data_IF_259046393883
#
_entry.id   IF_259046393883
#
_cell.length_a   1.000
_cell.length_b   1.000
_cell.length_c   1.000
_cell.angle_alpha   90.00
_cell.angle_beta   90.00
_cell.angle_gamma   90.00
#
_symmetry.space_group_name_H-M   'P 1'
#
loop_
_entity.id
_entity.type
_entity.pdbx_description
1 polymer ?
#
# COMPACT_ATOMS: atom_id res chain seq x y z
N UNK A 1 68.48 -75.48 -26.02
CA UNK A 1 68.44 -74.79 -25.12
C UNK A 1 68.16 -73.20 -26.14
N UNK A 2 66.38 -72.90 -26.17
CA UNK A 2 66.30 -72.29 -27.08
C UNK A 2 65.98 -71.11 -26.30
N UNK A 3 66.22 -69.56 -26.29
CA UNK A 3 65.99 -68.55 -26.07
C UNK A 3 64.40 -68.06 -26.62
N UNK A 4 64.02 -67.62 -25.99
CA UNK A 4 62.51 -66.67 -26.82
C UNK A 4 62.79 -65.41 -26.67
N UNK A 5 62.47 -64.75 -28.20
CA UNK A 5 62.46 -63.40 -28.52
C UNK A 5 61.72 -62.52 -27.90
N UNK A 6 61.91 -61.40 -27.49
CA UNK A 6 60.83 -60.69 -26.60
C UNK A 6 59.91 -59.90 -27.59
N UNK A 7 58.27 -60.00 -27.42
CA UNK A 7 57.28 -59.05 -28.00
C UNK A 7 57.38 -57.78 -27.89
N UNK A 8 57.29 -57.15 -28.90
CA UNK A 8 57.48 -55.46 -28.92
C UNK A 8 56.02 -55.29 -28.64
N UNK A 9 55.11 -54.51 -27.78
CA UNK A 9 53.94 -53.65 -27.34
C UNK A 9 54.16 -52.63 -28.24
N UNK A 10 52.92 -52.27 -29.15
CA UNK A 10 52.73 -51.24 -29.50
C UNK A 10 51.81 -50.59 -28.51
N UNK A 11 52.04 -48.87 -27.96
CA UNK A 11 51.04 -47.97 -27.62
C UNK A 11 50.99 -47.22 -28.38
N UNK A 12 49.16 -47.14 -27.95
CA UNK A 12 48.43 -46.68 -29.32
C UNK A 12 48.08 -45.12 -27.89
N UNK A 13 48.73 -44.20 -28.64
CA UNK A 13 48.55 -42.81 -27.66
C UNK A 13 46.98 -42.47 -28.15
N UNK A 14 46.05 -42.35 -27.30
CA UNK A 14 44.68 -42.18 -27.03
C UNK A 14 44.53 -40.79 -27.25
N UNK A 15 44.56 -39.87 -28.36
CA UNK A 15 43.95 -38.01 -27.62
C UNK A 15 42.67 -38.22 -26.71
N UNK A 16 42.64 -37.79 -25.55
CA UNK A 16 41.51 -37.70 -25.29
C UNK A 16 41.18 -36.03 -25.63
N UNK A 17 40.00 -35.79 -26.09
CA UNK A 17 39.57 -34.76 -26.26
C UNK A 17 38.73 -33.96 -25.07
N UNK A 18 39.01 -32.84 -24.31
CA UNK A 18 38.91 -32.48 -22.96
C UNK A 18 37.55 -31.34 -23.58
N UNK A 19 36.58 -32.11 -23.75
CA UNK A 19 35.02 -30.80 -24.31
C UNK A 19 34.77 -30.15 -22.94
N UNK A 20 35.27 -28.81 -22.75
CA UNK A 20 35.15 -27.53 -21.85
C UNK A 20 33.45 -27.03 -22.20
N UNK A 21 32.58 -28.16 -20.93
CA UNK A 21 31.54 -27.64 -21.15
C UNK A 21 31.54 -26.48 -20.34
N UNK A 22 30.82 -25.12 -21.41
CA UNK A 22 30.61 -23.72 -20.31
C UNK A 22 29.34 -24.19 -19.90
N UNK A 23 29.50 -24.25 -18.51
CA UNK A 23 28.20 -24.18 -17.60
C UNK A 23 27.76 -22.33 -17.49
N UNK A 24 27.03 -21.99 -18.63
CA UNK A 24 26.42 -20.79 -18.33
C UNK A 24 25.54 -20.69 -17.29
N UNK A 25 25.77 -19.92 -16.01
CA UNK A 25 25.03 -19.95 -15.25
C UNK A 25 23.82 -18.98 -15.62
N UNK A 26 22.47 -19.37 -15.31
CA UNK A 26 21.62 -17.82 -15.37
C UNK A 26 21.87 -16.77 -14.41
N UNK A 27 22.17 -15.81 -15.21
CA UNK A 27 21.98 -14.62 -14.17
C UNK A 27 20.32 -14.09 -13.90
N UNK A 28 20.27 -14.45 -12.75
CA UNK A 28 19.10 -14.14 -12.15
C UNK A 28 19.02 -12.13 -12.20
N UNK A 29 18.34 -12.08 -13.14
CA UNK A 29 17.55 -10.88 -13.41
C UNK A 29 16.76 -10.52 -11.92
N UNK A 30 16.77 -9.59 -11.06
CA UNK A 30 16.07 -8.90 -10.25
C UNK A 30 14.64 -9.07 -10.46
N UNK A 31 14.05 -9.53 -9.85
CA UNK A 31 12.75 -9.35 -10.35
C UNK A 31 12.13 -7.78 -9.83
N UNK A 32 11.92 -7.45 -11.23
CA UNK A 32 11.48 -5.56 -10.95
C UNK A 32 10.33 -5.69 -10.55
N UNK A 33 10.42 -4.56 -9.34
CA UNK A 33 8.92 -4.31 -8.73
C UNK A 33 7.59 -4.28 -9.97
N UNK A 34 7.02 -5.48 -9.66
CA UNK A 34 5.55 -5.50 -10.51
C UNK A 34 4.74 -3.63 -10.77
N UNK A 35 4.62 -3.40 -11.70
CA UNK A 35 4.39 -2.10 -12.09
C UNK A 35 3.32 -1.79 -11.46
N UNK A 36 3.16 -0.64 -10.25
CA UNK A 36 1.41 -0.37 -9.96
C UNK A 36 0.56 -0.61 -10.62
N UNK A 37 -0.19 -1.11 -10.12
CA UNK A 37 -1.91 -1.09 -11.08
C UNK A 37 -2.14 0.14 -11.16
N UNK A 38 -3.15 -0.20 -12.53
CA UNK A 38 -3.64 1.37 -13.65
C UNK A 38 -4.30 1.47 -12.66
N UNK A 39 -4.95 2.92 -12.42
CA UNK A 39 -6.39 3.70 -11.68
C UNK A 39 -7.53 2.68 -12.30
N UNK A 40 -8.56 2.79 -11.66
CA UNK A 40 -9.84 2.01 -12.17
C UNK A 40 -10.45 2.89 -13.08
N UNK A 41 -11.16 2.27 -14.35
CA UNK A 41 -11.69 2.81 -14.81
C UNK A 41 -12.65 4.13 -15.25
N UNK A 42 -12.83 5.05 -15.12
CA UNK A 42 -13.14 6.32 -15.08
C UNK A 42 -12.94 6.92 -13.41
N UNK A 43 -11.65 6.69 -12.83
CA UNK A 43 -11.34 8.04 -12.00
C UNK A 43 -10.07 8.83 -12.67
N UNK A 44 -10.00 9.82 -12.27
CA UNK A 44 -9.40 11.02 -12.72
C UNK A 44 -8.60 11.99 -11.36
N UNK A 45 -8.80 10.90 -10.23
CA UNK A 45 -7.98 11.33 -9.07
C UNK A 45 -7.53 10.60 -8.61
N UNK A 46 -5.86 10.45 -8.29
CA UNK A 46 -5.05 9.03 -8.13
C UNK A 46 -4.25 9.37 -7.09
N UNK A 47 -3.92 8.52 -6.30
CA UNK A 47 -3.26 8.53 -5.06
C UNK A 47 -1.98 7.53 -4.97
N UNK A 48 -0.78 7.36 -4.98
CA UNK A 48 0.12 6.25 -5.30
C UNK A 48 1.01 6.26 -3.87
N UNK A 49 1.03 4.90 -3.52
CA UNK A 49 2.09 4.96 -2.03
C UNK A 49 2.30 3.75 -2.03
N UNK A 50 3.84 4.28 -1.96
CA UNK A 50 5.08 3.34 -2.94
C UNK A 50 5.68 3.17 -1.44
N UNK A 51 6.20 1.76 -1.25
CA UNK A 51 7.11 1.55 -0.40
C UNK A 51 8.25 0.77 -0.37
N UNK A 52 9.86 1.20 -0.17
CA UNK A 52 10.95 0.18 -0.42
C UNK A 52 10.86 -0.89 -0.63
N UNK A 53 10.04 -1.76 0.20
CA UNK A 53 9.77 -3.09 0.81
C UNK A 53 8.79 -3.34 1.61
N UNK A 54 8.03 -4.60 1.53
CA UNK A 54 6.64 -4.77 2.08
C UNK A 54 6.75 -4.74 3.84
N UNK A 55 8.73 -4.71 4.44
CA UNK A 55 8.30 -4.85 5.79
C UNK A 55 8.65 -3.71 5.91
N UNK A 56 8.38 -2.44 4.87
CA UNK A 56 8.95 -1.03 5.53
C UNK A 56 7.68 0.17 5.95
N UNK A 57 8.62 0.61 7.52
CA UNK A 57 7.46 1.27 7.55
C UNK A 57 6.89 2.63 7.17
N UNK A 58 7.31 2.78 6.14
CA UNK A 58 7.22 4.54 5.73
C UNK A 58 7.82 4.10 4.03
N UNK A 59 6.91 5.16 3.33
CA UNK A 59 7.19 5.09 2.03
C UNK A 59 7.19 6.50 1.29
N UNK A 60 6.26 6.99 0.29
CA UNK A 60 6.36 8.01 -0.32
C UNK A 60 4.65 8.04 -1.20
N UNK A 61 4.11 9.02 -0.81
CA UNK A 61 3.04 9.42 -1.39
C UNK A 61 2.93 10.40 -2.36
N UNK A 62 1.90 10.50 -3.48
CA UNK A 62 1.85 10.81 -4.48
C UNK A 62 0.46 11.27 -5.25
N UNK A 63 -0.22 12.42 -5.44
CA UNK A 63 -1.03 12.81 -5.81
C UNK A 63 -1.41 12.97 -7.63
N UNK A 64 -2.03 12.46 -8.41
CA UNK A 64 -2.71 12.83 -9.57
C UNK A 64 -3.77 13.66 -9.73
N UNK A 65 -3.32 14.06 -11.17
CA UNK A 65 -4.91 15.20 -11.71
C UNK A 65 -4.71 13.96 -12.93
N UNK A 66 -6.29 13.97 -13.61
CA UNK A 66 -5.99 13.38 -14.94
C UNK A 66 -6.45 14.39 -15.82
N UNK A 67 -5.57 14.70 -17.06
CA UNK A 67 -5.75 16.02 -17.92
C UNK A 67 -5.78 15.70 -18.92
N UNK A 68 -6.73 15.36 -19.69
CA UNK A 68 -7.41 15.00 -20.85
C UNK A 68 -6.92 13.11 -21.25
N UNK A 69 -5.66 12.97 -21.55
CA UNK A 69 -4.93 11.45 -21.72
C UNK A 69 -3.93 11.47 -20.35
N UNK A 70 -3.38 12.47 -19.95
CA UNK A 70 -2.14 12.86 -19.10
C UNK A 70 -2.07 12.55 -17.85
N UNK A 71 -1.83 12.38 -17.00
CA UNK A 71 -1.78 12.34 -15.47
C UNK A 71 -0.49 13.43 -15.11
N UNK A 72 -1.01 14.13 -14.31
CA UNK A 72 -0.40 15.04 -13.73
C UNK A 72 -0.09 15.37 -12.22
N UNK A 73 1.30 15.16 -11.65
CA UNK A 73 1.16 15.03 -10.35
C UNK A 73 0.79 16.64 -9.99
N UNK A 74 0.09 16.58 -8.53
CA UNK A 74 -0.49 17.91 -7.85
C UNK A 74 0.02 17.86 -6.36
N UNK A 75 0.02 16.91 -5.84
CA UNK A 75 0.83 16.84 -4.47
C UNK A 75 2.00 15.49 -4.40
N UNK A 76 3.41 16.39 -3.65
CA UNK A 76 4.07 14.96 -3.87
C UNK A 76 5.29 15.00 -4.72
N UNK A 77 6.19 14.03 -4.66
CA UNK A 77 6.44 12.82 -3.43
C UNK A 77 6.27 13.34 -2.13
N UNK A 78 5.61 13.26 -1.07
CA UNK A 78 5.85 13.51 0.05
C UNK A 78 6.13 11.74 1.33
N UNK A 79 6.57 12.28 2.24
CA UNK A 79 6.80 11.20 3.08
C UNK A 79 5.39 10.77 3.48
N UNK A 80 5.05 9.43 3.35
CA UNK A 80 3.94 8.78 3.98
C UNK A 80 4.50 7.64 5.44
N UNK A 81 3.90 7.37 6.41
CA UNK A 81 4.23 6.35 7.17
C UNK A 81 2.87 5.58 6.87
N UNK A 82 3.06 3.85 6.96
CA UNK A 82 1.95 2.72 7.13
C UNK A 82 2.53 1.89 7.88
N UNK A 83 1.60 1.06 7.98
CA UNK A 83 1.42 -0.32 9.37
C UNK A 83 2.92 -0.44 10.19
N UNK A 84 3.31 -0.64 11.17
CA UNK A 84 4.37 -1.23 12.08
C UNK A 84 4.93 -2.63 11.19
N UNK A 85 3.79 -3.06 11.01
CA UNK A 85 3.94 -4.58 10.33
C UNK A 85 4.34 -4.33 9.02
N UNK A 86 4.73 -2.79 8.84
CA UNK A 86 4.81 -2.82 6.75
C UNK A 86 3.54 -2.74 6.28
N UNK A 87 3.21 -3.58 4.75
CA UNK A 87 2.17 -3.33 4.07
C UNK A 87 1.92 -4.75 3.75
N UNK A 88 1.06 -5.15 2.90
CA UNK A 88 0.47 -6.99 2.66
C UNK A 88 -0.98 -7.06 2.68
N UNK A 89 -1.54 -8.31 2.71
CA UNK A 89 -2.73 -8.61 2.83
C UNK A 89 -3.19 -7.80 4.25
N UNK A 90 -4.72 -7.32 4.77
CA UNK A 90 -5.23 -6.60 5.54
C UNK A 90 -5.61 -7.71 6.15
N UNK A 91 -5.60 -7.82 7.45
CA UNK A 91 -6.79 -8.47 8.65
C UNK A 91 -7.00 -7.87 9.79
N UNK A 92 -8.07 -8.23 10.90
CA UNK A 92 -7.93 -7.57 12.07
C UNK A 92 -7.46 -7.84 12.94
N UNK A 93 -6.61 -6.77 13.74
CA UNK A 93 -5.87 -7.01 14.90
C UNK A 93 -4.00 -7.20 14.27
N UNK A 94 -4.54 -7.05 12.52
CA UNK A 94 -2.67 -7.35 11.96
C UNK A 94 -2.52 -5.73 11.89
N UNK A 95 -1.69 -5.23 12.49
CA UNK A 95 -1.01 -3.37 11.85
C UNK A 95 -0.36 -3.61 10.84
N UNK A 96 -1.19 -3.81 9.81
CA UNK A 96 -0.52 -4.08 8.24
C UNK A 96 -1.33 -3.18 6.98
N UNK A 97 -0.76 -2.44 6.35
CA UNK A 97 -1.15 -1.08 5.49
C UNK A 97 -1.49 -2.52 4.35
N UNK A 98 -3.30 -2.49 3.83
CA UNK A 98 -3.28 -3.09 2.67
C UNK A 98 -2.78 -2.55 1.54
N UNK A 99 -2.59 -3.36 0.60
CA UNK A 99 -1.59 -3.94 -0.62
C UNK A 99 -2.85 -3.75 -1.46
N UNK A 100 -3.28 -3.09 -2.69
CA UNK A 100 -4.28 -2.80 -3.77
C UNK A 100 -4.81 -1.37 -4.12
N UNK A 101 -5.46 -1.46 -4.41
CA UNK A 101 -6.59 -0.21 -5.45
C UNK A 101 -7.73 0.05 -4.60
N UNK A 102 -8.35 1.16 -4.12
CA UNK A 102 -9.16 1.64 -3.29
C UNK A 102 -9.87 2.26 -3.54
N UNK A 103 -11.15 2.63 -3.27
CA UNK A 103 -12.01 4.44 -3.34
C UNK A 103 -11.79 4.58 -1.61
N UNK A 104 -12.19 6.13 -1.88
CA UNK A 104 -12.72 6.42 -0.38
C UNK A 104 -14.01 6.50 -0.47
N UNK A 105 -14.69 6.68 0.63
CA UNK A 105 -15.90 7.00 0.70
C UNK A 105 -16.58 7.98 1.96
N UNK A 106 -15.52 8.09 2.86
CA UNK A 106 -15.91 9.11 3.80
C UNK A 106 -15.24 10.25 3.93
N UNK A 107 -15.00 11.34 4.59
CA UNK A 107 -14.33 11.64 5.29
C UNK A 107 -14.34 12.75 6.71
N UNK A 108 -13.72 12.49 7.64
CA UNK A 108 -13.87 13.27 8.80
C UNK A 108 -12.63 13.90 9.31
N UNK A 109 -13.03 14.71 10.48
CA UNK A 109 -12.20 15.38 11.25
C UNK A 109 -12.37 15.48 12.66
N UNK A 110 -11.48 16.30 13.61
CA UNK A 110 -11.19 17.25 14.65
C UNK A 110 -11.46 18.39 14.43
N UNK A 111 -11.15 18.64 13.29
CA UNK A 111 -11.27 20.22 12.85
C UNK A 111 -12.56 20.46 12.19
N UNK A 112 -12.80 21.26 11.41
CA UNK A 112 -14.20 21.69 10.66
C UNK A 112 -13.01 21.17 9.44
N UNK A 113 -14.35 20.95 8.37
CA UNK A 113 -14.32 20.60 7.33
C UNK A 113 -13.40 21.50 6.27
N UNK A 114 -12.37 21.15 5.98
CA UNK A 114 -11.16 21.85 5.31
C UNK A 114 -11.60 22.72 4.09
N UNK A 115 -12.95 22.32 3.32
CA UNK A 115 -13.23 22.63 1.94
C UNK A 115 -13.15 21.81 1.07
N UNK A 116 -13.21 20.43 1.70
CA UNK A 116 -13.57 19.17 0.89
C UNK A 116 -14.66 18.98 0.56
N UNK A 117 -14.91 18.86 -1.14
CA UNK A 117 -16.25 17.87 -1.73
C UNK A 117 -16.50 16.50 -1.10
N UNK A 118 -15.46 15.92 -0.60
CA UNK A 118 -15.72 14.27 0.36
C UNK A 118 -17.24 14.79 1.26
N UNK A 119 -18.05 13.37 1.40
CA UNK A 119 -18.95 13.58 2.65
C UNK A 119 -17.79 13.82 3.97
N UNK A 120 -18.19 14.85 5.07
CA UNK A 120 -17.31 15.41 5.56
C UNK A 120 -18.26 15.49 6.85
N UNK A 121 -18.02 14.62 7.66
CA UNK A 121 -18.28 15.03 9.45
C UNK A 121 -17.34 15.74 10.28
N UNK A 122 -17.27 16.53 11.47
CA UNK A 122 -16.92 16.87 12.26
C UNK A 122 -17.03 16.18 13.59
N UNK A 123 -15.53 15.42 13.91
CA UNK A 123 -15.75 13.99 14.82
C UNK A 123 -15.93 14.97 16.28
N UNK A 124 -16.73 14.49 17.51
CA UNK A 124 -16.92 14.58 18.55
C UNK A 124 -16.43 13.43 19.53
N UNK A 125 -16.83 13.50 20.77
CA UNK A 125 -16.12 12.34 21.77
C UNK A 125 -17.34 11.29 21.33
N UNK A 126 -18.92 11.31 21.03
CA UNK A 126 -19.55 10.59 20.53
C UNK A 126 -19.50 9.80 19.47
N UNK A 127 -18.13 10.52 18.26
CA UNK A 127 -18.17 9.57 17.47
C UNK A 127 -17.09 8.38 17.16
N UNK A 128 -17.48 7.19 17.00
CA UNK A 128 -16.74 6.04 17.15
C UNK A 128 -16.41 5.26 15.88
N UNK A 129 -15.30 4.83 15.68
CA UNK A 129 -15.38 3.54 14.18
C UNK A 129 -15.45 2.33 14.99
N UNK A 130 -16.71 1.69 14.69
CA UNK A 130 -17.01 0.03 14.94
C UNK A 130 -15.55 -0.87 14.33
N UNK A 131 -14.94 -1.45 14.96
CA UNK A 131 -14.06 -2.89 14.53
C UNK A 131 -14.27 -3.68 15.36
N UNK A 132 -15.49 -4.16 15.68
CA UNK A 132 -15.87 -5.06 16.40
C UNK A 132 -16.70 -6.30 15.24
N UNK A 133 -16.02 -7.63 15.12
CA UNK A 133 -16.27 -8.33 13.87
C UNK A 133 -17.87 -8.75 14.27
N UNK A 134 -18.31 -9.12 15.76
CA UNK A 134 -19.30 -9.49 16.01
C UNK A 134 -20.20 -8.39 15.64
N UNK A 135 -20.21 -6.98 15.80
CA UNK A 135 -21.32 -6.01 15.19
C UNK A 135 -22.03 -5.87 14.12
N UNK A 136 -23.25 -5.68 14.33
CA UNK A 136 -23.86 -5.09 12.73
C UNK A 136 -23.26 -4.30 12.28
N UNK A 137 -22.87 -3.24 12.90
CA UNK A 137 -22.44 -2.30 12.55
C UNK A 137 -20.30 -2.05 12.02
N UNK A 138 -19.69 -3.32 12.09
CA UNK A 138 -18.91 -3.58 11.88
C UNK A 138 -17.99 -2.97 10.73
N UNK A 139 -17.32 -1.95 10.80
CA UNK A 139 -16.74 -1.27 10.09
C UNK A 139 -16.97 -0.22 9.29
N UNK A 140 -18.01 0.62 10.67
CA UNK A 140 -18.91 1.94 9.77
C UNK A 140 -18.34 2.83 11.20
N UNK A 141 -18.67 4.14 10.72
CA UNK A 141 -18.96 4.95 11.61
C UNK A 141 -20.19 4.74 12.43
N UNK A 142 -19.96 5.41 13.60
CA UNK A 142 -20.92 5.25 14.62
C UNK A 142 -21.36 6.12 15.39
N UNK A 143 -22.25 6.74 16.08
CA UNK A 143 -22.76 7.88 16.73
C UNK A 143 -23.09 7.12 18.88
N UNK A 144 -22.16 7.08 19.75
CA UNK A 144 -22.75 7.21 20.84
C UNK A 144 -22.39 8.02 22.03
N UNK A 145 -22.70 7.70 22.91
CA UNK A 145 -22.41 8.70 24.10
C UNK A 145 -21.02 7.83 24.97
N UNK A 146 -21.12 6.64 24.87
CA UNK A 146 -20.69 5.78 25.80
C UNK A 146 -19.94 4.70 24.28
N UNK A 147 -18.53 4.22 24.89
CA UNK A 147 -18.22 3.21 23.87
C UNK A 147 -18.98 2.19 23.65
N UNK A 148 -18.95 1.84 22.28
CA UNK A 148 -20.18 0.61 21.80
C UNK A 148 -19.54 -0.96 22.38
N UNK A 149 -18.51 -0.98 22.36
CA UNK A 149 -17.67 -2.09 22.38
C UNK A 149 -16.19 -1.83 22.96
N UNK A 150 -15.25 -2.81 23.11
CA UNK A 150 -14.10 -2.98 23.77
C UNK A 150 -13.54 -2.89 22.41
N UNK A 151 -13.72 -2.88 20.97
CA UNK A 151 -12.70 -3.03 19.92
C UNK A 151 -13.33 -1.87 19.19
N UNK A 152 -13.86 -0.72 19.81
CA UNK A 152 -14.48 0.87 19.04
C UNK A 152 -12.97 1.46 19.18
N UNK A 153 -13.20 2.37 18.00
CA UNK A 153 -11.91 3.40 18.25
C UNK A 153 -12.80 4.83 18.10
N UNK A 154 -12.29 5.49 19.01
CA UNK A 154 -13.11 7.20 19.37
C UNK A 154 -12.31 7.80 18.23
N UNK A 155 -13.04 8.81 17.56
CA UNK A 155 -12.17 9.57 16.48
C UNK A 155 -11.72 10.90 16.63
N UNK A 156 -12.71 11.41 17.95
CA UNK A 156 -12.43 12.34 18.69
C UNK A 156 -10.89 12.28 19.27
N UNK A 157 -10.75 11.44 20.38
CA UNK A 157 -10.30 11.15 21.79
C UNK A 157 -8.66 10.71 21.02
N UNK A 158 -8.56 10.11 19.93
CA UNK A 158 -7.37 9.27 19.13
C UNK A 158 -6.37 10.44 18.86
N UNK A 159 -6.81 11.97 19.62
CA UNK A 159 -6.22 12.82 19.55
C UNK A 159 -5.60 13.60 17.81
N UNK A 160 -4.59 14.47 17.49
CA UNK A 160 -4.42 15.14 16.32
C UNK A 160 -4.04 14.25 15.33
N UNK A 161 -4.13 12.96 15.52
CA UNK A 161 -3.79 12.14 14.28
C UNK A 161 -4.76 12.41 13.02
N UNK A 162 -6.02 12.49 13.71
CA UNK A 162 -7.71 12.88 13.27
C UNK A 162 -7.82 14.37 13.13
N UNK A 163 -7.03 14.87 13.03
CA UNK A 163 -7.52 16.18 12.53
C UNK A 163 -8.12 16.32 11.05
N UNK A 164 -7.62 15.95 10.34
CA UNK A 164 -8.07 15.43 9.27
C UNK A 164 -7.73 14.24 8.47
N UNK A 165 -9.07 13.10 8.39
CA UNK A 165 -8.95 11.93 7.54
C UNK A 165 -10.22 11.46 7.00
N UNK A 166 -9.78 10.94 5.79
CA UNK A 166 -10.76 9.77 5.14
C UNK A 166 -9.86 8.55 5.31
N UNK A 167 -11.78 8.04 5.24
CA UNK A 167 -12.21 6.31 4.79
C UNK A 167 -11.24 5.85 3.80
N UNK A 168 -10.53 4.98 3.71
CA UNK A 168 -9.42 4.08 2.35
C UNK A 168 -10.74 2.88 2.78
N UNK A 169 -11.83 3.14 1.40
CA UNK A 169 -13.08 1.79 1.60
C UNK A 169 -12.35 0.40 1.36
N UNK A 170 -11.48 -0.59 2.06
CA UNK A 170 -10.25 -1.36 1.69
C UNK A 170 -11.60 -2.97 2.24
N UNK A 171 -12.55 -2.56 3.12
CA UNK A 171 -13.47 -3.39 2.93
C UNK A 171 -14.64 -2.91 3.09
N UNK A 172 -15.21 -2.85 2.10
CA UNK A 172 -16.76 -2.36 1.98
C UNK A 172 -17.82 -2.64 1.94
N UNK A 173 -17.44 -4.33 1.64
CA UNK A 173 -18.63 -4.91 2.09
C UNK A 173 -18.52 -5.53 3.35
N UNK A 174 -17.74 -4.91 4.30
CA UNK A 174 -17.87 -5.45 6.09
C UNK A 174 -17.81 -6.87 6.62
N UNK A 175 -16.62 -7.61 5.63
CA UNK A 175 -17.04 -8.43 5.83
C UNK A 175 -15.86 -8.79 7.15
N UNK A 176 -16.57 -9.57 8.51
CA UNK A 176 -15.95 -9.69 9.58
C UNK A 176 -14.38 -10.49 9.23
N UNK A 177 -13.13 -9.79 9.90
CA UNK A 177 -11.41 -10.54 9.75
C UNK A 177 -11.16 -10.36 8.98
N UNK A 178 -11.64 -9.61 7.84
CA UNK A 178 -10.60 -9.08 6.73
C UNK A 178 -10.13 -7.70 7.47
N UNK A 179 -10.14 -6.68 7.40
CA UNK A 179 -10.05 -5.23 8.11
C UNK A 179 -10.80 -4.51 8.51
N UNK A 180 -10.57 -3.15 8.99
CA UNK A 180 -11.58 -2.35 9.75
C UNK A 180 -10.46 -1.32 10.25
N UNK A 181 -11.58 0.10 9.67
CA UNK A 181 -10.87 1.40 10.14
C UNK A 181 -9.52 1.81 9.53
N UNK A 182 -9.05 1.35 8.19
CA UNK A 182 -8.12 1.78 7.28
C UNK A 182 -8.21 3.51 7.00
N UNK A 183 -7.34 4.27 7.22
CA UNK A 183 -8.09 5.61 6.82
C UNK A 183 -6.16 6.19 6.51
N UNK A 184 -6.11 7.69 5.45
CA UNK A 184 -5.55 8.32 5.41
C UNK A 184 -5.70 9.11 6.01
N UNK A 185 -4.58 9.21 7.34
CA UNK A 185 -4.78 10.74 7.74
C UNK A 185 -3.29 11.71 8.42
N UNK A 186 -3.17 12.09 9.14
CA UNK A 186 -2.49 13.02 9.60
C UNK A 186 -0.69 12.31 10.65
N UNK A 187 -0.24 12.37 10.05
CA UNK A 187 0.78 11.50 11.03
C UNK A 187 1.71 12.45 11.75
N UNK A 188 1.98 11.43 13.67
CA UNK A 188 2.74 11.61 14.79
C UNK A 188 4.29 11.81 14.22
N UNK A 189 4.02 11.06 13.46
CA UNK A 189 5.49 10.67 13.06
C UNK A 189 5.96 9.11 13.03
N UNK A 190 5.18 8.26 13.71
CA UNK A 190 5.38 7.10 13.72
C UNK A 190 4.71 5.95 12.95
N UNK A 191 5.31 5.05 12.58
CA UNK A 191 3.92 3.69 12.08
C UNK A 191 3.04 3.79 12.66
N UNK A 192 1.99 3.36 11.66
CA UNK A 192 0.66 3.37 11.96
C UNK A 192 -0.15 1.72 11.97
N UNK A 193 -1.06 1.56 12.36
CA UNK A 193 -1.91 -0.14 13.18
C UNK A 193 -2.55 -0.14 11.48
N UNK A 194 -1.87 0.15 10.38
CA UNK A 194 -2.29 0.38 9.17
C UNK A 194 -3.09 0.90 8.29
N UNK A 195 -2.94 2.09 8.62
CA UNK A 195 -3.57 3.16 7.85
C UNK A 195 -2.32 3.45 7.28
N UNK A 196 -2.38 4.80 6.58
CA UNK A 196 -1.53 5.72 5.70
C UNK A 196 -1.65 6.93 6.46
N UNK A 197 -0.06 7.53 7.07
CA UNK A 197 -0.64 9.09 7.64
C UNK A 197 0.55 10.04 6.58
N UNK A 198 0.41 11.31 6.31
CA UNK A 198 1.15 12.08 6.21
C UNK A 198 0.58 13.10 6.94
N UNK A 199 1.72 14.56 6.60
CA UNK A 199 2.22 15.19 6.98
C UNK A 199 0.44 16.19 7.51
N UNK A 200 0.04 17.37 8.39
CA UNK A 200 -1.09 17.80 8.61
C UNK A 200 -1.72 18.62 7.36
N UNK A 201 -0.55 19.64 7.37
CA UNK A 201 -0.93 20.55 5.67
C UNK A 201 -1.11 19.86 4.82
N UNK A 202 -0.41 18.80 4.22
CA UNK A 202 -0.78 17.88 3.19
C UNK A 202 -2.17 17.40 3.11
N UNK A 203 -2.23 16.87 4.54
CA UNK A 203 -3.66 16.08 4.35
C UNK A 203 -4.69 16.58 4.25
N UNK A 204 -4.42 18.24 4.75
CA UNK A 204 -5.82 19.28 4.34
C UNK A 204 -5.77 19.49 3.27
N UNK A 205 -4.66 19.82 2.02
CA UNK A 205 -4.65 19.98 0.78
C UNK A 205 -5.11 19.00 -0.23
N UNK A 206 -5.10 18.14 0.29
CA UNK A 206 -5.29 16.64 -0.22
C UNK A 206 -6.71 16.51 -0.06
N UNK A 207 -7.30 16.58 1.08
CA UNK A 207 -8.98 16.65 1.67
C UNK A 207 -9.28 17.74 0.41
N UNK A 208 -8.77 18.90 0.61
CA UNK A 208 -9.69 20.23 -0.65
C UNK A 208 -9.68 19.75 -1.54
N UNK A 209 -8.33 18.61 -1.88
CA UNK A 209 -8.73 18.56 -3.39
C UNK A 209 -9.37 17.46 -3.75
N UNK A 210 -9.50 16.15 -3.21
CA UNK A 210 -10.60 15.49 -3.01
C UNK A 210 -11.75 15.68 -3.32
N UNK A 211 -12.46 15.03 -4.91
CA UNK A 211 -13.54 15.43 -5.23
C UNK A 211 -14.52 13.67 -5.20
N UNK A 212 -15.28 13.13 -5.54
CA UNK A 212 -16.40 12.04 -5.61
C UNK A 212 -16.42 12.23 -6.57
N UNK A 213 -17.25 13.01 -7.41
CA UNK A 213 -17.62 13.27 -8.76
C UNK A 213 -15.64 12.39 -9.80
N UNK A 214 -15.25 12.48 -9.28
CA UNK A 214 -13.64 12.34 -9.95
C UNK A 214 -13.47 11.04 -9.95
N UNK A 215 -14.16 9.92 -9.58
CA UNK A 215 -14.18 8.92 -8.57
C UNK A 215 -12.11 8.07 -7.80
N UNK A 216 -11.84 8.86 -7.03
CA UNK A 216 -10.85 9.21 -6.54
C UNK A 216 -10.05 8.00 -6.15
N UNK A 217 -8.83 7.34 -6.52
CA UNK A 217 -8.44 6.18 -5.95
C UNK A 217 -7.31 5.95 -4.96
N UNK A 218 -6.67 5.26 -4.55
CA UNK A 218 -5.43 4.73 -3.65
C UNK A 218 -5.26 3.77 -4.26
N UNK A 219 -3.50 3.50 -4.52
CA UNK A 219 -3.20 2.29 -5.06
C UNK A 219 -1.89 2.42 -3.73
N UNK A 220 -2.14 1.47 -3.06
CA UNK A 220 -0.92 1.08 -2.17
C UNK A 220 0.06 0.06 -2.40
N UNK A 221 1.64 -0.16 -2.67
CA UNK A 221 1.76 -1.14 -2.63
C UNK A 221 3.87 -1.02 -2.54
N UNK A 222 4.20 -2.16 -3.05
CA UNK A 222 5.61 -2.11 -3.13
C UNK A 222 6.30 -1.32 -4.22
N UNK A 223 7.23 0.02 -4.16
CA UNK A 223 7.51 0.04 -5.64
C UNK A 223 7.89 1.90 -5.22
N UNK A 224 8.41 2.36 -6.33
CA UNK A 224 7.78 3.61 -6.35
C UNK A 224 6.98 4.24 -7.44
N UNK A 225 6.07 4.87 -6.73
CA UNK A 225 4.73 5.81 -7.55
C UNK A 225 5.39 6.84 -8.39
N UNK A 226 6.62 7.10 -8.50
CA UNK A 226 6.95 7.64 -9.71
C UNK A 226 6.86 6.72 -11.24
N UNK A 227 7.51 5.21 -10.77
CA UNK A 227 6.89 4.30 -11.68
C UNK A 227 5.38 4.01 -12.39
N UNK A 228 4.53 4.98 -12.70
CA UNK A 228 3.60 4.97 -12.95
C UNK A 228 3.67 4.10 -14.44
N UNK A 229 3.17 3.07 -14.98
CA UNK A 229 2.79 2.88 -16.69
C UNK A 229 3.05 3.98 -17.22
N UNK A 230 4.33 4.29 -18.29
CA UNK A 230 3.81 5.47 -19.16
C UNK A 230 3.27 4.79 -20.09
N UNK A 231 1.99 5.77 -19.94
CA UNK A 231 0.53 6.04 -20.93
C UNK A 231 0.97 5.73 -22.41
N UNK A 232 0.45 4.29 -23.05
CA UNK A 232 0.14 3.70 -23.70
C UNK A 232 -1.20 4.26 -24.43
#
# INVERSE_FOLDING_TARGET
MTVPKPLKKAFTVGTAAVAAALLSLPIAVPAGAEPAPAPAVGSTQWIVVGVPAASATSGTLTAFQRVGQQWKTVLGPIKAMVGDVGVGEGADGVHRTPVGTFAFDQAFGREPNPGTAMPYFQATTADWWDQDAGSPTYNTHVQSAANPSSVTENLYDSGPVYDYAVNIAVNPQRIPGKVSGIFLHVTDGTPTWGCVAIGRSEMKSLLTWLDPSANPRITIGVGDPALLPAQS
#
